data_IF_116714656082
#
_entry.id   IF_116714656082
#
_cell.length_a   1.000
_cell.length_b   1.000
_cell.length_c   1.000
_cell.angle_alpha   90.00
_cell.angle_beta   90.00
_cell.angle_gamma   90.00
#
_symmetry.space_group_name_H-M   'P 1'
#
loop_
_entity.id
_entity.type
_entity.pdbx_description
1 polymer ?
#
# COMPACT_ATOMS: atom_id res chain seq x y z
N UNK A 1 9.35 10.13 9.30
CA UNK A 1 9.18 11.27 7.63
C UNK A 1 10.38 10.30 6.81
N UNK A 2 9.15 9.69 5.53
CA UNK A 2 10.23 9.45 4.32
C UNK A 2 10.79 10.66 3.29
N UNK A 3 11.60 11.10 4.16
CA UNK A 3 12.91 11.99 3.64
C UNK A 3 13.82 11.36 3.23
N UNK A 4 13.70 10.49 1.94
CA UNK A 4 14.79 9.99 0.94
C UNK A 4 15.01 10.94 -0.37
N UNK A 5 16.13 11.20 -1.04
CA UNK A 5 16.69 11.70 -1.67
C UNK A 5 16.75 10.78 -2.13
N UNK A 6 16.21 10.19 -3.17
CA UNK A 6 16.44 9.08 -4.36
C UNK A 6 16.59 9.50 -5.48
N UNK A 7 18.16 9.58 -6.08
CA UNK A 7 18.68 9.10 -7.04
C UNK A 7 19.25 7.51 -7.30
N UNK A 8 18.71 6.96 -6.26
CA UNK A 8 18.92 5.30 -6.24
C UNK A 8 17.75 4.57 -6.33
N UNK A 9 16.80 5.14 -6.66
CA UNK A 9 15.64 4.34 -7.67
C UNK A 9 15.76 4.05 -8.79
N UNK A 10 17.31 3.88 -9.17
CA UNK A 10 17.51 3.49 -10.59
C UNK A 10 17.71 1.81 -10.75
N UNK A 11 16.71 1.32 -11.17
CA UNK A 11 16.60 -0.27 -11.44
C UNK A 11 17.71 -0.88 -11.60
N UNK A 12 18.78 -0.32 -12.51
CA UNK A 12 19.77 -1.49 -12.59
C UNK A 12 20.81 -1.25 -11.67
N UNK A 13 20.84 -0.40 -10.62
CA UNK A 13 21.50 -0.50 -9.52
C UNK A 13 21.37 -1.07 -8.09
N UNK A 14 19.96 -1.91 -8.78
CA UNK A 14 19.62 -2.28 -7.63
C UNK A 14 19.86 -4.01 -7.49
N UNK A 15 20.26 -4.32 -6.26
CA UNK A 15 20.46 -6.05 -5.79
C UNK A 15 19.10 -6.72 -6.38
N UNK A 16 19.31 -7.43 -7.05
CA UNK A 16 18.30 -8.31 -7.72
C UNK A 16 17.43 -9.42 -6.92
N UNK A 17 18.48 -9.68 -6.15
CA UNK A 17 18.09 -10.66 -4.85
C UNK A 17 16.96 -10.34 -3.72
N UNK A 18 17.09 -9.16 -3.91
CA UNK A 18 15.60 -7.99 -2.62
C UNK A 18 14.69 -7.81 -3.01
N UNK A 19 13.92 -7.81 -2.57
CA UNK A 19 12.55 -7.24 -3.41
C UNK A 19 12.22 -5.64 -2.58
N UNK A 20 11.71 -4.80 -3.49
CA UNK A 20 11.40 -3.26 -2.97
C UNK A 20 10.44 -2.72 -3.35
N UNK A 21 10.08 -1.66 -2.65
CA UNK A 21 8.98 -0.99 -2.69
C UNK A 21 9.49 0.74 -2.96
N UNK A 22 8.48 1.19 -3.97
CA UNK A 22 8.85 2.90 -4.15
C UNK A 22 8.01 3.36 -3.18
N UNK A 23 8.21 4.18 -2.14
CA UNK A 23 7.31 4.61 -1.29
C UNK A 23 7.41 6.40 -1.51
N UNK A 24 6.34 7.00 -1.91
CA UNK A 24 5.71 8.39 -2.04
C UNK A 24 5.16 9.08 -0.44
N UNK A 25 5.92 10.27 0.05
CA UNK A 25 5.25 10.24 0.93
C UNK A 25 5.98 12.37 1.21
N UNK A 26 4.98 13.32 1.64
CA UNK A 26 5.42 14.77 2.09
C UNK A 26 6.32 15.18 0.80
N UNK A 27 6.03 14.96 -0.75
CA UNK A 27 6.87 15.06 -1.65
C UNK A 27 8.32 14.45 -1.49
N UNK A 28 9.01 13.80 -0.48
CA UNK A 28 9.86 12.68 -0.82
C UNK A 28 9.58 11.19 -1.34
N UNK A 29 10.39 10.59 -1.70
CA UNK A 29 10.43 9.61 -2.83
C UNK A 29 11.65 8.48 -1.33
N UNK A 30 11.16 7.25 -0.84
CA UNK A 30 11.85 6.47 -0.50
C UNK A 30 11.92 5.00 -0.88
N UNK A 31 12.99 4.25 -1.12
CA UNK A 31 12.69 2.68 -1.56
C UNK A 31 12.93 1.93 -0.15
N UNK A 32 12.30 1.23 0.38
CA UNK A 32 11.83 -0.23 1.49
C UNK A 32 12.46 -1.08 0.64
N UNK A 33 13.07 -1.87 1.59
CA UNK A 33 13.27 -3.17 1.53
C UNK A 33 12.31 -4.39 1.81
N UNK A 34 12.27 -5.58 1.56
CA UNK A 34 11.53 -6.13 2.49
C UNK A 34 12.27 -7.07 2.96
N UNK A 35 11.93 -6.48 4.46
CA UNK A 35 12.91 -7.91 5.36
C UNK A 35 12.03 -9.26 5.56
N UNK A 36 11.23 -9.42 5.49
CA UNK A 36 10.03 -10.72 6.27
C UNK A 36 8.82 -10.39 5.96
N UNK A 37 7.52 -11.58 5.79
CA UNK A 37 6.65 -12.06 5.56
C UNK A 37 6.37 -12.99 6.77
N UNK A 38 5.24 -12.08 7.26
CA UNK A 38 4.78 -13.09 8.90
C UNK A 38 3.69 -13.99 8.17
N UNK A 39 3.06 -15.08 8.41
CA UNK A 39 2.03 -15.68 8.27
C UNK A 39 0.66 -15.22 8.90
N UNK A 40 -0.32 -15.41 8.59
CA UNK A 40 -1.43 -14.39 8.92
C UNK A 40 -2.54 -15.30 7.95
N UNK A 41 -4.18 -15.36 9.08
CA UNK A 41 -5.00 -16.06 8.65
C UNK A 41 -5.74 -15.81 7.28
N UNK A 42 -5.57 -14.03 7.28
CA UNK A 42 -6.39 -13.58 6.05
C UNK A 42 -5.00 -13.32 5.08
N UNK A 43 -3.98 -13.68 4.87
CA UNK A 43 -3.09 -14.05 4.16
C UNK A 43 -1.31 -13.44 4.54
N UNK A 44 -0.62 -13.76 3.63
CA UNK A 44 0.99 -12.96 4.93
C UNK A 44 0.81 -11.71 4.84
N UNK A 45 1.48 -11.21 5.59
CA UNK A 45 2.05 -9.66 5.57
C UNK A 45 3.38 -9.40 5.54
N UNK A 46 3.62 -8.67 4.42
CA UNK A 46 5.04 -8.06 4.49
C UNK A 46 5.42 -7.39 5.22
N UNK A 47 6.21 -7.22 5.72
CA UNK A 47 7.33 -6.15 6.44
C UNK A 47 8.16 -5.54 5.79
N UNK A 48 7.67 -4.10 5.51
CA UNK A 48 9.30 -3.28 4.70
C UNK A 48 9.73 -2.34 5.40
N UNK A 49 11.09 -2.19 5.20
CA UNK A 49 11.83 -1.02 6.15
C UNK A 49 12.94 -0.22 4.85
N UNK A 50 12.60 0.64 5.65
CA UNK A 50 13.87 1.95 5.43
C UNK A 50 14.80 2.17 5.78
N UNK A 51 15.93 2.83 4.71
CA UNK A 51 17.27 2.88 5.92
C UNK A 51 16.79 4.01 6.73
N UNK A 52 15.21 4.51 7.06
CA UNK A 52 15.77 5.35 8.55
C UNK A 52 14.66 5.12 9.40
N UNK A 53 14.41 3.70 9.21
CA UNK A 53 13.90 2.41 10.52
C UNK A 53 12.19 3.08 10.46
N UNK A 54 11.91 3.63 9.24
CA UNK A 54 10.61 3.50 8.95
C UNK A 54 9.99 1.86 8.77
N UNK A 55 8.75 1.84 9.02
CA UNK A 55 8.20 0.04 8.74
C UNK A 55 6.78 0.33 8.63
N UNK A 56 6.61 0.13 6.93
CA UNK A 56 5.53 -0.25 6.47
C UNK A 56 5.29 -1.81 5.85
N UNK A 57 4.09 -2.01 6.98
CA UNK A 57 3.50 -3.56 7.05
C UNK A 57 1.82 -3.50 6.31
N UNK A 58 2.65 -4.36 4.64
CA UNK A 58 1.45 -4.57 3.87
C UNK A 58 0.34 -6.16 4.02
N UNK A 59 -0.47 -6.32 3.66
CA UNK A 59 -1.39 -7.68 3.64
C UNK A 59 -2.31 -7.82 2.61
N UNK A 60 -2.43 -8.05 1.26
CA UNK A 60 -3.14 -7.90 0.05
C UNK A 60 -2.83 -6.92 -0.21
N UNK A 61 -1.97 -6.02 -0.33
CA UNK A 61 -2.36 -4.30 -0.50
C UNK A 61 -2.65 -3.46 0.32
N UNK A 62 -3.29 -3.62 1.29
CA UNK A 62 -4.07 -3.22 2.32
C UNK A 62 -3.18 -2.75 3.53
N UNK A 63 -2.81 -1.26 3.77
CA UNK A 63 -1.51 -1.01 4.91
C UNK A 63 -2.28 -1.73 6.32
N UNK A 64 -1.25 -2.58 7.09
CA UNK A 64 -1.65 -3.18 8.24
C UNK A 64 -0.67 -2.62 9.25
N UNK A 65 -0.16 -1.66 8.97
CA UNK A 65 1.24 -0.68 9.75
C UNK A 65 1.62 0.29 9.22
N UNK A 66 2.04 1.05 10.19
CA UNK A 66 3.26 2.36 9.68
C UNK A 66 3.49 2.74 11.02
N UNK A 67 5.10 2.38 11.32
CA UNK A 67 5.68 3.22 12.44
C UNK A 67 7.07 3.46 11.84
N UNK A 68 7.36 4.47 13.07
CA UNK A 68 8.69 5.23 12.27
C UNK A 68 8.36 7.14 11.56
N UNK A 69 7.17 7.21 11.45
CA UNK A 69 6.51 8.33 10.80
C UNK A 69 6.10 9.78 11.94
N UNK A 70 5.51 10.16 11.70
CA UNK A 70 5.25 11.60 12.06
C UNK A 70 3.98 11.35 12.85
N UNK A 71 3.11 10.35 11.82
CA UNK A 71 1.47 9.54 12.34
C UNK A 71 1.79 7.84 12.30
N UNK A 72 1.61 7.28 13.32
CA UNK A 72 1.84 5.59 13.29
C UNK A 72 0.27 5.07 13.61
N UNK A 73 -0.05 3.86 12.36
CA UNK A 73 -1.10 3.07 12.92
C UNK A 73 0.10 1.80 13.42
N UNK A 74 -0.64 1.12 14.40
CA UNK A 74 0.00 0.33 15.51
C UNK A 74 -1.34 -0.90 15.71
N UNK A 75 -1.04 -1.82 15.71
CA UNK A 75 -1.79 -3.01 15.43
C UNK A 75 -3.22 -3.00 14.71
N UNK A 76 -3.12 -2.88 13.98
CA UNK A 76 -4.08 -2.97 13.00
C UNK A 76 -4.55 -4.19 12.42
N UNK A 77 -5.93 -4.38 12.62
CA UNK A 77 -6.58 -5.71 11.86
C UNK A 77 -7.46 -5.20 11.13
N UNK A 78 -7.76 -6.25 9.80
CA UNK A 78 -9.10 -6.45 9.07
C UNK A 78 -9.57 -7.39 9.25
N UNK A 79 -11.07 -7.12 9.36
CA UNK A 79 -12.24 -8.02 9.83
C UNK A 79 -12.28 -9.37 8.91
N UNK A 80 -11.98 -8.86 7.61
CA UNK A 80 -11.88 -9.83 6.51
C UNK A 80 -11.28 -9.09 5.19
N UNK A 81 -10.66 -10.13 4.33
CA UNK A 81 -10.07 -9.73 3.31
C UNK A 81 -10.68 -10.17 1.80
N UNK A 82 -11.43 -9.84 0.97
CA UNK A 82 -11.42 -10.27 -0.29
C UNK A 82 -10.50 -10.55 -1.26
N UNK A 83 -10.49 -11.87 -2.07
CA UNK A 83 -9.49 -11.67 -2.85
C UNK A 83 -9.90 -10.54 -4.24
N UNK A 84 -8.80 -9.65 -4.86
CA UNK A 84 -9.01 -8.75 -5.83
C UNK A 84 -10.14 -9.02 -6.99
N UNK A 85 -9.92 -10.56 -7.57
CA UNK A 85 -10.92 -10.95 -8.47
C UNK A 85 -12.14 -11.63 -8.43
N UNK A 86 -12.20 -11.35 -6.64
CA UNK A 86 -13.97 -11.44 -6.46
C UNK A 86 -14.51 -9.88 -6.27
N UNK A 87 -13.76 -9.11 -6.30
CA UNK A 87 -14.44 -7.60 -5.89
C UNK A 87 -15.22 -7.35 -7.76
N UNK A 88 -15.88 -7.14 -7.44
CA UNK A 88 -16.99 -7.19 -8.49
C UNK A 88 -18.05 -5.46 -8.38
N UNK A 89 -18.87 -5.41 -9.57
CA UNK A 89 -19.34 -4.26 -9.10
C UNK A 89 -20.23 -3.89 -8.02
N UNK A 90 -20.15 -4.57 -7.49
CA UNK A 90 -20.91 -4.59 -5.57
C UNK A 90 -19.58 -4.65 -4.91
N UNK A 91 -20.06 -3.24 -3.84
CA UNK A 91 -18.93 -2.79 -2.87
C UNK A 91 -18.72 -4.28 -1.83
N UNK A 92 -17.68 -4.50 -1.21
CA UNK A 92 -17.52 -5.10 -0.05
C UNK A 92 -17.17 -4.37 1.19
N UNK A 93 -17.71 -5.06 2.04
CA UNK A 93 -17.39 -3.98 3.73
C UNK A 93 -16.56 -4.90 4.37
N UNK A 94 -15.93 -4.69 5.26
CA UNK A 94 -14.71 -4.75 6.05
C UNK A 94 -14.38 -3.60 7.04
N UNK A 95 -14.40 -4.15 8.29
CA UNK A 95 -14.31 -3.14 9.36
C UNK A 95 -12.33 -3.24 9.50
N UNK A 96 -12.05 -2.01 9.78
CA UNK A 96 -10.68 -2.26 9.70
C UNK A 96 -10.46 -1.78 11.84
N UNK A 97 -9.27 -2.23 12.53
CA UNK A 97 -9.25 -1.68 13.84
C UNK A 97 -7.20 -1.28 13.81
N UNK A 98 -7.56 -0.02 14.86
CA UNK A 98 -6.16 0.47 14.72
C UNK A 98 -6.03 1.26 16.00
N UNK A 99 -4.74 1.38 16.40
CA UNK A 99 -4.09 2.45 16.74
C UNK A 99 -3.04 3.54 16.60
N UNK A 100 -3.73 4.69 16.62
CA UNK A 100 -3.47 5.83 16.05
C UNK A 100 -2.34 6.45 17.13
N UNK A 101 -1.09 7.00 16.73
CA UNK A 101 -0.27 8.23 17.45
C UNK A 101 0.25 9.28 15.93
N UNK A 102 0.74 10.33 16.76
CA UNK A 102 0.36 10.59 18.34
C UNK A 102 -1.18 10.44 18.42
N UNK A 103 -1.07 10.72 20.02
CA UNK A 103 -3.08 11.24 20.42
C UNK A 103 -3.34 10.14 20.96
N UNK A 104 -2.65 8.42 21.32
CA UNK A 104 -2.80 7.52 21.89
C UNK A 104 -4.46 6.67 21.56
N UNK A 105 -5.00 6.89 20.57
CA UNK A 105 -6.31 6.66 20.30
C UNK A 105 -6.02 5.21 19.62
N UNK A 106 -6.82 4.34 21.10
CA UNK A 106 -6.49 2.90 20.95
C UNK A 106 -7.93 2.02 20.39
N UNK A 107 -7.50 1.85 19.45
CA UNK A 107 -9.11 0.28 19.13
C UNK A 107 -9.80 1.27 18.40
N UNK A 108 -9.18 2.66 17.47
CA UNK A 108 -9.97 3.23 16.24
C UNK A 108 -10.75 2.09 15.64
N UNK A 109 -12.27 2.70 15.08
CA UNK A 109 -12.66 1.43 14.49
C UNK A 109 -13.28 2.20 13.21
N UNK A 110 -12.87 1.66 11.81
CA UNK A 110 -13.02 2.36 10.94
C UNK A 110 -14.22 1.27 10.10
N UNK A 111 -15.17 1.77 9.34
CA UNK A 111 -15.91 0.64 8.64
C UNK A 111 -15.79 0.93 6.88
N UNK A 112 -15.59 -0.06 6.36
CA UNK A 112 -14.75 0.40 4.72
C UNK A 112 -15.85 -0.39 3.61
N UNK A 113 -16.10 0.28 2.91
CA UNK A 113 -16.42 -0.25 1.49
C UNK A 113 -15.54 -0.12 0.55
N UNK A 114 -15.07 -1.13 -0.30
CA UNK A 114 -14.57 -1.56 -1.10
C UNK A 114 -14.65 -1.95 -2.32
N UNK A 115 -14.55 -1.34 -3.36
CA UNK A 115 -15.31 -1.64 -4.89
C UNK A 115 -14.11 -0.69 -5.81
N UNK A 116 -14.37 -1.42 -7.08
CA UNK A 116 -13.77 -0.67 -8.03
C UNK A 116 -13.91 0.47 -8.52
N UNK A 117 -13.19 1.16 -9.00
CA UNK A 117 -13.28 2.67 -9.85
C UNK A 117 -12.60 2.84 -10.87
N UNK A 118 -12.70 3.63 -11.22
CA UNK A 118 -11.93 4.27 -12.89
C UNK A 118 -10.77 4.68 -12.00
N UNK A 119 -9.62 4.78 -13.12
CA UNK A 119 -8.08 5.32 -13.23
C UNK A 119 -8.69 6.41 -12.16
N UNK A 120 -7.61 7.09 -11.35
CA UNK A 120 -7.84 8.36 -11.00
C UNK A 120 -7.18 9.29 -11.89
N UNK A 121 -7.07 10.31 -11.75
CA UNK A 121 -6.58 11.39 -12.37
C UNK A 121 -5.29 11.85 -12.40
N UNK A 122 -4.82 11.24 -11.29
CA UNK A 122 -3.71 11.43 -10.92
C UNK A 122 -3.08 10.66 -9.75
N UNK A 123 -2.18 9.97 -10.18
CA UNK A 123 -1.38 9.03 -9.09
C UNK A 123 -0.08 9.78 -8.94
N UNK A 124 0.49 8.52 -7.65
CA UNK A 124 2.00 8.95 -7.51
C UNK A 124 2.97 7.28 -8.45
N UNK A 125 2.11 6.72 -9.46
CA UNK A 125 3.06 5.59 -10.13
C UNK A 125 3.75 5.95 -10.92
N UNK A 126 4.81 5.56 -11.24
CA UNK A 126 6.21 5.77 -11.58
C UNK A 126 5.71 4.51 -12.89
N UNK A 127 6.19 5.81 -13.99
CA UNK A 127 5.77 4.53 -15.40
C UNK A 127 7.28 3.93 -15.49
N UNK A 128 8.11 4.64 -14.99
CA UNK A 128 9.56 3.49 -15.26
C UNK A 128 9.64 2.58 -14.34
N UNK A 129 10.37 1.10 -14.83
CA UNK A 129 11.60 1.42 -15.87
C UNK A 129 10.45 0.79 -16.97
N UNK A 130 9.15 0.02 -16.92
CA UNK A 130 8.25 -0.32 -18.04
C UNK A 130 7.01 0.02 -17.62
N UNK A 131 6.18 -0.15 -18.99
CA UNK A 131 4.83 0.46 -18.82
C UNK A 131 4.01 -0.62 -17.70
N UNK A 132 3.48 -0.41 -16.60
CA UNK A 132 3.18 -1.27 -15.30
C UNK A 132 1.82 -1.06 -16.28
N UNK A 133 1.58 -2.21 -16.57
CA UNK A 133 0.38 -3.44 -17.62
C UNK A 133 -0.70 -2.26 -17.72
N UNK A 134 -0.58 -1.96 -19.13
CA UNK A 134 -1.82 -1.09 -19.66
C UNK A 134 -3.28 -1.17 -18.91
N UNK A 135 -3.31 -2.42 -18.38
CA UNK A 135 -4.51 -3.03 -17.66
C UNK A 135 -4.85 -3.19 -16.18
N UNK A 136 -4.08 -1.76 -15.83
CA UNK A 136 -4.89 -2.16 -14.16
C UNK A 136 -6.31 -1.77 -13.84
N UNK A 137 -6.90 -2.92 -12.82
CA UNK A 137 -7.79 -3.00 -12.24
C UNK A 137 -7.62 -1.71 -10.97
N UNK A 138 -8.70 -0.66 -10.97
CA UNK A 138 -8.38 -0.06 -9.67
C UNK A 138 -9.40 -0.14 -8.86
N UNK A 139 -9.52 -0.02 -7.90
CA UNK A 139 -10.27 0.03 -6.37
C UNK A 139 -9.94 1.13 -5.57
N UNK A 140 -10.74 1.61 -4.89
CA UNK A 140 -11.31 2.25 -3.63
C UNK A 140 -11.52 1.66 -2.70
N UNK A 141 -11.11 1.71 -1.23
CA UNK A 141 -11.59 1.91 -0.15
C UNK A 141 -12.15 3.31 0.45
N UNK A 142 -13.06 3.40 0.55
CA UNK A 142 -14.08 4.47 1.43
C UNK A 142 -14.57 4.35 2.91
N UNK A 143 -14.34 4.92 3.93
CA UNK A 143 -14.82 5.11 4.94
C UNK A 143 -16.01 5.17 4.92
N UNK A 144 -16.91 4.81 6.06
CA UNK A 144 -18.45 5.15 5.82
C UNK A 144 -18.64 6.68 6.24
N UNK A 145 -17.88 6.94 7.35
CA UNK A 145 -17.99 7.98 7.83
C UNK A 145 -17.36 9.32 7.37
N UNK A 146 -15.99 9.39 6.34
CA UNK A 146 -15.43 9.76 5.66
C UNK A 146 -14.73 10.67 6.20
N UNK A 147 -13.69 10.09 7.54
CA UNK A 147 -12.68 10.60 7.84
C UNK A 147 -11.55 11.11 7.46
N UNK A 148 -11.24 9.71 6.68
CA UNK A 148 -10.05 9.72 6.05
C UNK A 148 -10.32 9.51 4.36
N UNK A 149 -9.29 10.31 3.49
CA UNK A 149 -9.95 10.28 2.47
C UNK A 149 -9.48 9.32 1.78
N UNK A 150 -10.04 8.57 1.03
CA UNK A 150 -10.06 7.25 0.00
C UNK A 150 -8.91 6.46 0.14
N UNK A 151 -8.51 5.51 0.53
CA UNK A 151 -7.57 4.62 -0.19
C UNK A 151 -7.65 4.41 -1.73
N UNK A 152 -6.92 4.15 -2.44
CA UNK A 152 -6.84 3.41 -3.66
C UNK A 152 -5.64 2.18 -3.52
N UNK A 153 -6.04 1.35 -4.89
CA UNK A 153 -5.35 0.55 -5.22
C UNK A 153 -5.20 0.27 -6.73
N UNK A 154 -4.23 0.48 -7.43
CA UNK A 154 -3.88 -0.44 -8.67
C UNK A 154 -3.51 -2.06 -8.45
N UNK A 155 -4.42 -3.16 -9.41
CA UNK A 155 -4.40 -4.32 -9.03
C UNK A 155 -3.82 -4.89 -10.96
N UNK A 156 -2.84 -5.81 -10.90
CA UNK A 156 -2.64 -6.18 -11.59
C UNK A 156 -3.09 -7.51 -11.45
N UNK A 157 -3.46 -8.03 -13.17
CA UNK A 157 -3.97 -9.97 -13.68
C UNK A 157 -2.73 -10.42 -14.23
N UNK A 158 -1.84 -11.33 -13.34
CA UNK A 158 -1.00 -12.07 -14.73
C UNK A 158 -1.41 -13.35 -14.57
N UNK A 159 -2.16 -14.24 -15.31
CA UNK A 159 -2.41 -15.72 -15.31
C UNK A 159 -3.74 -16.16 -14.08
N UNK A 160 -4.31 -14.99 -14.15
CA UNK A 160 -5.36 -15.33 -13.35
C UNK A 160 -5.19 -14.80 -11.56
N UNK A 161 -4.05 -14.32 -11.21
CA UNK A 161 -3.43 -14.08 -9.97
C UNK A 161 -3.89 -12.62 -10.11
N UNK A 162 -4.49 -12.24 -9.56
CA UNK A 162 -4.90 -10.65 -9.05
C UNK A 162 -3.69 -9.99 -8.03
N UNK A 163 -2.89 -9.29 -7.89
CA UNK A 163 -2.04 -8.66 -6.87
C UNK A 163 -1.92 -7.04 -7.17
N UNK A 164 -2.24 -6.51 -5.91
CA UNK A 164 -2.12 -5.12 -5.52
C UNK A 164 -0.43 -4.78 -6.15
N UNK A 165 -0.42 -4.36 -7.24
CA UNK A 165 0.90 -3.39 -7.32
C UNK A 165 1.25 -2.02 -7.11
N UNK A 166 0.20 -1.39 -6.67
CA UNK A 166 0.33 -0.07 -6.16
C UNK A 166 -0.92 0.38 -5.11
N UNK A 167 -1.03 1.09 -4.51
CA UNK A 167 -1.63 1.85 -2.98
C UNK A 167 -1.49 3.19 -2.97
N UNK A 168 -2.85 3.67 -2.67
CA UNK A 168 -2.67 5.17 -1.45
C UNK A 168 -3.52 4.97 -0.29
N UNK A 169 -2.88 5.75 0.40
CA UNK A 169 -3.25 5.24 2.00
C UNK A 169 -2.96 6.98 2.78
N UNK A 170 -4.29 7.26 3.41
CA UNK A 170 -3.68 8.37 4.43
C UNK A 170 -3.91 8.36 5.69
N UNK A 171 -3.13 8.28 6.52
CA UNK A 171 -3.07 7.73 8.10
C UNK A 171 -3.87 9.22 8.95
N UNK A 172 -3.77 10.40 8.58
CA UNK A 172 -4.26 11.74 8.64
C UNK A 172 -5.00 12.14 7.69
N UNK A 173 -5.48 13.75 7.81
CA UNK A 173 -6.27 14.29 6.83
C UNK A 173 -5.07 14.98 6.12
N UNK A 174 -3.75 15.08 6.95
CA UNK A 174 -3.06 15.63 6.61
C UNK A 174 -0.97 14.97 6.21
N UNK A 175 -1.60 13.44 6.58
CA UNK A 175 0.03 12.78 6.03
C UNK A 175 -0.92 11.51 5.39
N UNK A 176 -0.47 11.40 4.03
CA UNK A 176 -0.95 10.31 3.24
C UNK A 176 0.64 9.87 2.55
N UNK A 177 0.22 8.97 2.03
CA UNK A 177 2.01 7.74 1.05
C UNK A 177 0.84 7.18 -0.14
N UNK A 178 1.66 6.71 -0.73
CA UNK A 178 1.89 5.89 -1.92
C UNK A 178 2.72 4.76 -1.98
N UNK A 179 2.56 3.63 -2.15
CA UNK A 179 3.46 2.78 -2.20
C UNK A 179 3.06 1.75 -3.63
N UNK A 180 4.79 1.35 -4.33
CA UNK A 180 4.15 0.74 -5.38
C UNK A 180 5.64 -0.06 -5.88
N UNK A 181 5.38 -1.50 -6.20
CA UNK A 181 6.32 -2.59 -5.96
C UNK A 181 7.25 -2.38 -7.14
N UNK A 182 8.55 -2.23 -6.85
CA UNK A 182 9.87 -1.76 -7.39
C UNK A 182 10.84 -2.85 -7.83
N UNK A 183 11.35 -2.51 -8.97
CA UNK A 183 10.72 -2.06 -10.53
C UNK A 183 9.53 -2.92 -10.28
N UNK A 184 8.48 -2.77 -11.25
CA UNK A 184 7.43 -3.43 -11.82
C UNK A 184 7.82 -4.66 -12.07
N UNK A 185 6.80 -5.79 -11.98
CA UNK A 185 7.00 -6.94 -11.88
C UNK A 185 7.52 -7.85 -13.61
N UNK A 186 7.33 -6.70 -14.18
CA UNK A 186 7.82 -7.68 -15.70
C UNK A 186 9.09 -7.35 -15.82
N UNK A 187 10.35 -6.76 -14.86
CA UNK A 187 11.60 -6.71 -14.53
C UNK A 187 12.69 -8.36 -14.22
N UNK A 188 11.69 -9.04 -13.76
CA UNK A 188 12.34 -10.59 -13.61
C UNK A 188 12.34 -11.35 -14.53
N UNK A 189 13.24 -11.27 -15.40
CA UNK A 189 13.71 -12.42 -16.19
C UNK A 189 14.65 -13.51 -15.73
#
# INVERSE_FOLDING_TARGET
MFTGQVDNSDPEKLNRSLRYLRVVASGGVSLLVLGYTEAHPLGPIEVWYSSKAEVLRIQNGHVVGLTGTTVEWRHVSLSAMSPWNGIDSTSKRYIRTRDVMPGYLFGTIDQLDLRPTPAPSRSNISAKPIALAQNLNWFEAREVNNKLPPARFAVETINGVSTAVYGEQCFSQAYCLSWQTWPSLGWVK
#
